data_IF_347948776242
#
_entry.id   IF_347948776242
#
_cell.length_a   1.000
_cell.length_b   1.000
_cell.length_c   1.000
_cell.angle_alpha   90.00
_cell.angle_beta   90.00
_cell.angle_gamma   90.00
#
_symmetry.space_group_name_H-M   'P 1'
#
loop_
_entity.id
_entity.type
_entity.pdbx_description
1 polymer ?
#
# COMPACT_ATOMS: atom_id res chain seq x y z
N UNK A 1 -18.47 6.61 8.96
CA UNK A 1 -17.41 5.18 8.67
C UNK A 1 -16.49 5.40 9.31
N UNK A 2 -15.96 3.92 9.96
CA UNK A 2 -14.29 3.78 10.55
C UNK A 2 -13.09 4.32 9.32
N UNK A 3 -12.36 4.69 9.96
CA UNK A 3 -11.03 5.49 9.55
C UNK A 3 -10.00 4.16 9.77
N UNK A 4 -9.18 4.14 8.26
CA UNK A 4 -8.14 2.53 8.46
C UNK A 4 -6.88 3.33 8.36
N UNK A 5 -6.31 2.56 8.63
CA UNK A 5 -4.59 3.05 8.39
C UNK A 5 -3.74 2.11 7.71
N UNK A 6 -3.95 2.20 6.52
CA UNK A 6 -3.55 1.12 5.71
C UNK A 6 -2.14 1.42 5.14
N UNK A 7 -1.33 -0.32 5.28
CA UNK A 7 0.05 0.13 5.34
C UNK A 7 0.60 -0.28 4.12
N UNK A 8 1.26 0.04 2.75
CA UNK A 8 1.02 -0.51 1.38
C UNK A 8 2.28 -1.17 1.69
N UNK A 9 3.11 -1.92 1.06
CA UNK A 9 4.34 -2.53 0.55
C UNK A 9 4.46 -2.42 -0.81
N UNK A 10 5.22 -1.72 -0.93
CA UNK A 10 5.19 -1.43 -3.06
C UNK A 10 6.96 -1.80 -3.38
N UNK A 11 7.00 -2.82 -4.67
CA UNK A 11 8.04 -2.75 -5.29
C UNK A 11 8.28 -2.68 -6.71
N UNK A 12 9.05 -2.15 -7.00
CA UNK A 12 9.62 -2.16 -8.69
C UNK A 12 9.76 -3.25 -9.24
N UNK A 13 9.17 -3.71 -10.24
CA UNK A 13 9.93 -4.81 -11.35
C UNK A 13 11.23 -5.05 -11.05
N UNK A 14 11.59 -6.01 -11.08
CA UNK A 14 13.04 -6.19 -11.04
C UNK A 14 13.81 -6.51 -12.27
N UNK A 15 14.95 -5.33 -12.82
CA UNK A 15 15.41 -5.57 -13.80
C UNK A 15 16.52 -7.03 -13.88
N UNK A 16 17.18 -7.33 -15.06
CA UNK A 16 18.20 -7.99 -14.61
C UNK A 16 19.11 -7.89 -14.49
N UNK A 17 19.59 -6.50 -14.33
CA UNK A 17 21.00 -6.12 -14.38
C UNK A 17 21.23 -5.77 -12.81
N UNK A 18 20.44 -5.88 -11.69
CA UNK A 18 19.65 -5.46 -10.51
C UNK A 18 19.49 -6.36 -9.68
N UNK A 19 19.35 -8.20 -10.51
CA UNK A 19 19.36 -9.46 -9.57
C UNK A 19 20.54 -9.50 -8.23
N UNK A 20 21.58 -8.22 -8.16
CA UNK A 20 22.31 -8.69 -6.61
C UNK A 20 22.42 -8.12 -5.65
N UNK A 21 21.19 -6.84 -6.20
CA UNK A 21 20.61 -5.93 -5.29
C UNK A 21 19.41 -6.24 -4.60
N UNK A 22 19.40 -6.39 -3.10
CA UNK A 22 17.84 -6.42 -2.45
C UNK A 22 17.13 -5.31 -2.79
N UNK A 23 16.22 -4.79 -3.74
CA UNK A 23 15.22 -4.00 -3.47
C UNK A 23 14.78 -3.76 -2.15
N UNK A 24 15.03 -2.56 -1.37
CA UNK A 24 14.07 -2.13 -0.46
C UNK A 24 13.12 -1.75 -0.80
N UNK A 25 11.79 -2.61 -0.43
CA UNK A 25 10.17 -1.99 -0.91
C UNK A 25 10.15 -0.48 -0.38
N UNK A 26 9.40 0.14 -0.79
CA UNK A 26 8.79 1.14 -0.06
C UNK A 26 7.30 0.81 0.48
N UNK A 27 7.16 1.49 1.83
CA UNK A 27 6.14 1.49 2.28
C UNK A 27 5.00 2.62 2.28
N UNK A 28 3.88 2.57 2.06
CA UNK A 28 3.43 3.84 1.88
C UNK A 28 2.28 3.79 3.04
N UNK A 29 2.06 4.67 3.52
CA UNK A 29 0.64 4.89 4.80
C UNK A 29 -0.48 5.53 4.04
N UNK A 30 -1.57 5.04 4.08
CA UNK A 30 -2.90 5.72 3.75
C UNK A 30 -3.96 5.46 4.65
N UNK A 31 -4.55 6.80 5.23
CA UNK A 31 -5.98 7.11 5.97
C UNK A 31 -7.23 6.71 4.85
N UNK A 32 -7.84 5.57 5.09
CA UNK A 32 -9.28 5.42 4.41
C UNK A 32 -10.11 5.24 5.25
N UNK A 33 -11.19 6.33 4.67
CA UNK A 33 -12.57 5.89 5.14
C UNK A 33 -13.94 4.66 4.19
N UNK A 34 -13.60 3.88 4.99
CA UNK A 34 -14.77 2.71 4.42
C UNK A 34 -15.59 1.86 5.46
N UNK A 35 -16.73 0.96 5.20
CA UNK A 35 -16.94 0.35 5.77
C UNK A 35 -16.43 -0.94 6.65
N UNK A 36 -16.16 -1.60 5.99
CA UNK A 36 -14.63 -2.60 6.59
C UNK A 36 -13.39 -2.40 5.87
N UNK A 37 -12.66 -2.63 6.51
CA UNK A 37 -11.02 -3.25 6.01
C UNK A 37 -10.79 -3.57 4.64
N UNK A 38 -10.91 -4.52 4.25
CA UNK A 38 -10.99 -5.13 2.52
C UNK A 38 -11.05 -3.77 1.90
N UNK A 39 -12.19 -3.50 2.17
CA UNK A 39 -12.28 -2.46 1.25
C UNK A 39 -11.85 -0.67 1.65
N UNK A 40 -11.18 -1.07 2.33
CA UNK A 40 -10.34 0.27 2.66
C UNK A 40 -8.72 -0.47 2.58
N UNK A 41 -8.38 -1.38 2.03
CA UNK A 41 -7.34 -2.04 1.82
C UNK A 41 -7.24 -1.82 0.18
N UNK A 42 -8.24 -2.22 -0.17
CA UNK A 42 -8.90 -2.07 -2.06
C UNK A 42 -8.53 -1.19 -2.45
N UNK A 43 -9.18 0.60 -1.35
CA UNK A 43 -9.16 1.85 -2.13
C UNK A 43 -7.54 2.35 -2.17
N UNK A 44 -6.41 2.17 -0.92
CA UNK A 44 -5.49 2.22 -0.43
C UNK A 44 -4.79 2.24 -1.60
N UNK A 45 -4.94 0.77 -2.32
CA UNK A 45 -4.18 0.05 -3.34
C UNK A 45 -4.47 0.91 -5.09
N UNK A 46 -5.74 0.66 -5.06
CA UNK A 46 -6.19 1.93 -5.89
C UNK A 46 -5.57 3.35 -6.16
N UNK A 47 -5.30 4.24 -4.96
CA UNK A 47 -4.84 5.31 -5.03
C UNK A 47 -3.01 5.13 -5.34
N UNK A 48 -2.79 4.34 -4.41
CA UNK A 48 -1.53 4.25 -5.12
C UNK A 48 -0.82 3.87 -6.36
N UNK A 49 -1.78 2.96 -7.07
CA UNK A 49 -1.57 2.74 -8.48
C UNK A 49 -1.52 3.99 -9.05
N UNK A 50 -2.33 5.03 -9.01
CA UNK A 50 -2.70 6.00 -9.56
C UNK A 50 -1.63 7.08 -9.15
N UNK A 51 -1.00 6.91 -7.70
CA UNK A 51 -0.69 7.94 -7.39
C UNK A 51 0.90 7.67 -7.84
N UNK A 52 1.34 6.60 -7.72
CA UNK A 52 2.75 5.71 -7.76
C UNK A 52 2.56 4.63 -9.16
N UNK A 53 2.68 5.28 -10.23
CA UNK A 53 2.90 4.14 -11.12
C UNK A 53 4.30 3.25 -11.43
N UNK A 54 5.09 3.58 -11.17
CA UNK A 54 5.79 3.37 -11.01
C UNK A 54 6.63 2.01 -10.32
N UNK A 55 5.36 1.48 -9.36
CA UNK A 55 5.46 0.55 -8.29
C UNK A 55 4.82 -0.78 -9.06
N UNK A 56 4.80 -1.91 -9.73
CA UNK A 56 4.44 -2.76 -10.47
C UNK A 56 4.13 -4.05 -9.60
N UNK A 57 3.96 -3.85 -8.39
CA UNK A 57 3.38 -4.89 -7.08
C UNK A 57 3.19 -3.69 -5.91
N UNK A 58 2.46 -3.78 -5.59
CA UNK A 58 1.41 -3.28 -4.34
C UNK A 58 0.98 -4.35 -3.80
N UNK A 59 1.51 -4.64 -2.40
CA UNK A 59 0.48 -5.89 -1.68
C UNK A 59 0.29 -4.56 0.18
N UNK A 60 -0.65 -5.31 0.60
CA UNK A 60 -1.02 -4.47 1.49
C UNK A 60 -0.38 -5.43 2.64
N UNK A 61 0.39 -4.60 3.87
CA UNK A 61 1.58 -5.01 4.57
C UNK A 61 0.57 -5.02 5.94
N UNK A 62 -0.15 -4.08 6.11
CA UNK A 62 -1.43 -4.25 7.63
C UNK A 62 -2.69 -3.47 7.01
N UNK A 63 -3.43 -3.74 7.94
CA UNK A 63 -4.57 -2.62 7.66
C UNK A 63 -5.23 -2.14 9.16
N UNK A 64 -5.12 -1.82 10.06
CA UNK A 64 -5.42 -0.88 11.34
C UNK A 64 -6.59 0.17 11.39
N UNK A 65 -7.68 -0.12 12.03
CA UNK A 65 -9.02 0.74 12.52
C UNK A 65 -7.71 1.51 13.39
N UNK A 66 -8.10 2.99 12.93
CA UNK A 66 -7.90 4.24 13.69
C UNK A 66 -9.44 4.37 14.33
N UNK A 67 -8.81 4.39 15.87
CA UNK A 67 -10.10 5.20 16.52
C UNK A 67 -9.82 6.55 16.94
N UNK A 68 -10.86 7.68 16.54
CA UNK A 68 -10.81 9.15 17.01
C UNK A 68 -10.84 8.96 18.35
N UNK A 69 -10.17 9.27 19.78
CA UNK A 69 -10.51 9.41 20.95
C UNK A 69 -11.16 10.92 21.05
#
# INVERSE_FOLDING_TARGET
>A
MPKYLVMLRCSRARSNANRHRQETPAYLPYRIEAPKALEAADKAKEKAALYYPQYQKIEVDSVTEVRDL
#
